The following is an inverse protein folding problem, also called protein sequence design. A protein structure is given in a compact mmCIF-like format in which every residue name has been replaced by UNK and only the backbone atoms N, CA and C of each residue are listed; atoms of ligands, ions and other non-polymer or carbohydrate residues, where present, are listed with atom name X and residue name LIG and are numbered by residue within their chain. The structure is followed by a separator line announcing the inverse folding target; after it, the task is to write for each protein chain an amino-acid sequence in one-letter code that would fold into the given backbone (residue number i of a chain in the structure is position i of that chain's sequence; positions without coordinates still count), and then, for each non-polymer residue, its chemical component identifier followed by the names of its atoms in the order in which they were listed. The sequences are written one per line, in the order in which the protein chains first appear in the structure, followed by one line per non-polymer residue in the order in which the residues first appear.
data_IF_708920657276
#
_entry.id   IF_708920657276
#
_cell.length_a   1.000
_cell.length_b   1.000
_cell.length_c   1.000
_cell.angle_alpha   90.00
_cell.angle_beta   90.00
_cell.angle_gamma   90.00
#
_symmetry.space_group_name_H-M   'P 1'
#
loop_
_entity.id
_entity.type
_entity.pdbx_description
1 polymer ?
#
# COMPACT_ATOMS: atom_id res chain seq x y z
N UNK A 1 -2.83 10.23 3.46
CA UNK A 1 -4.04 10.82 2.94
C UNK A 1 -4.98 10.45 4.56
N UNK A 2 -5.48 8.84 4.57
CA UNK A 2 -5.96 8.59 5.77
C UNK A 2 -5.60 9.24 7.38
N UNK A 3 -3.84 9.11 7.57
CA UNK A 3 -3.67 9.98 8.70
C UNK A 3 -3.95 11.33 8.78
N UNK A 4 -3.42 12.13 7.94
CA UNK A 4 -3.83 13.34 7.40
C UNK A 4 -4.73 14.31 7.44
N UNK A 5 -6.01 13.36 7.14
CA UNK A 5 -7.76 13.50 7.65
C UNK A 5 -8.32 13.45 8.74
N UNK A 6 -7.80 12.26 9.66
CA UNK A 6 -7.78 12.19 11.60
C UNK A 6 -7.04 12.60 12.02
N UNK A 7 -6.21 13.57 11.89
CA UNK A 7 -5.72 14.17 13.14
C UNK A 7 -4.05 14.08 13.11
N UNK A 8 -3.50 13.31 11.90
CA UNK A 8 -2.32 13.17 12.09
C UNK A 8 -1.79 12.38 13.04
N UNK A 9 -0.72 12.32 14.27
CA UNK A 9 0.02 11.44 15.15
C UNK A 9 -1.44 11.05 15.84
N UNK A 10 -2.73 11.96 15.69
CA UNK A 10 -3.44 11.37 17.23
C UNK A 10 -3.79 9.61 16.32
N UNK A 11 -4.33 10.17 15.15
CA UNK A 11 -4.88 8.85 14.27
C UNK A 11 -4.08 7.49 14.83
N UNK A 12 -2.31 8.35 14.84
CA UNK A 12 -1.50 6.77 14.76
C UNK A 12 -2.41 5.97 16.50
N UNK A 13 -2.17 6.35 17.08
CA UNK A 13 -2.99 5.87 18.85
C UNK A 13 -3.52 4.71 18.53
N UNK A 14 -5.12 4.81 17.60
CA UNK A 14 -5.75 3.54 17.57
C UNK A 14 -5.28 2.91 16.80
N UNK A 15 -4.44 3.08 15.50
CA UNK A 15 -4.18 2.45 14.05
C UNK A 15 -3.16 1.38 14.49
N UNK A 16 -1.98 1.83 15.62
CA UNK A 16 -1.00 0.81 16.24
C UNK A 16 -1.99 -0.16 17.28
N UNK A 17 -2.80 0.37 18.05
CA UNK A 17 -3.70 -0.49 19.31
C UNK A 17 -4.70 -1.42 18.11
N UNK A 18 -5.25 -0.55 17.08
CA UNK A 18 -6.02 -2.02 15.90
C UNK A 18 -5.17 -3.03 15.28
N UNK A 19 -3.29 -2.81 15.24
CA UNK A 19 -2.69 -2.85 14.89
C UNK A 19 -2.07 -4.59 15.59
N UNK A 20 -2.12 -4.38 16.94
CA UNK A 20 -1.63 -5.11 17.79
C UNK A 20 -2.96 -6.37 18.63
N UNK A 21 -4.06 -5.98 18.53
CA UNK A 21 -5.35 -6.24 18.84
C UNK A 21 -5.83 -7.12 17.51
N UNK A 22 -6.29 -6.70 16.69
CA UNK A 22 -6.98 -6.92 15.42
C UNK A 22 -6.46 -7.73 14.35
N UNK A 23 -5.26 -6.63 13.67
CA UNK A 23 -4.66 -6.94 12.73
C UNK A 23 -3.31 -7.89 13.07
N UNK A 24 -2.59 -8.13 13.58
CA UNK A 24 -1.78 -9.64 13.86
C UNK A 24 -2.69 -10.65 14.27
N UNK A 25 -3.84 -10.66 15.33
CA UNK A 25 -4.63 -12.03 15.80
C UNK A 25 -5.17 -12.46 13.95
N UNK A 26 -5.67 -11.51 13.67
CA UNK A 26 -6.17 -11.96 12.20
C UNK A 26 -5.23 -12.38 11.00
N UNK A 27 -4.31 -11.69 10.95
CA UNK A 27 -3.36 -11.83 10.19
C UNK A 27 -2.64 -13.77 10.12
N UNK A 28 -2.46 -13.93 11.81
CA UNK A 28 -2.39 -15.30 12.31
C UNK A 28 -3.33 -16.28 11.56
N UNK A 29 -4.78 -16.07 12.38
CA UNK A 29 -5.39 -16.49 11.70
C UNK A 29 -5.75 -17.36 9.81
N UNK A 30 -5.77 -16.19 9.34
CA UNK A 30 -5.61 -15.94 7.88
C UNK A 30 -4.25 -16.75 7.32
N UNK A 31 -3.50 -16.55 8.40
CA UNK A 31 -2.19 -17.77 7.45
C UNK A 31 -2.40 -19.23 7.94
N UNK A 32 -2.84 -19.57 8.89
CA UNK A 32 -2.92 -20.72 9.32
C UNK A 32 -4.06 -21.80 8.43
N UNK A 33 -5.69 -20.87 8.04
CA UNK A 33 -6.41 -21.08 7.11
C UNK A 33 -5.71 -21.27 5.79
N UNK A 34 -4.89 -20.36 4.98
CA UNK A 34 -4.38 -20.80 4.02
C UNK A 34 -3.57 -22.01 4.23
N UNK A 35 -2.65 -22.22 5.02
CA UNK A 35 -1.63 -23.50 5.01
C UNK A 35 -2.62 -24.07 4.76
N UNK A 36 -4.01 -24.76 5.90
CA UNK A 36 -4.15 -25.35 5.97
C UNK A 36 -5.20 -26.00 5.07
N UNK A 37 -5.47 -24.58 3.93
CA UNK A 37 -6.27 -25.04 2.79
C UNK A 37 -5.78 -25.65 1.44
N UNK A 38 -4.12 -25.10 1.48
CA UNK A 38 -2.97 -25.82 0.86
C UNK A 38 -2.94 -26.82 0.91
N UNK A 39 -2.66 -27.82 2.05
CA UNK A 39 -2.27 -28.61 2.24
C UNK A 39 -3.69 -29.54 1.88
N UNK A 40 -4.72 -29.18 1.41
CA UNK A 40 -6.09 -29.88 1.21
C UNK A 40 -5.96 -29.41 -0.24
N UNK A 41 -5.40 -28.80 -1.21
CA UNK A 41 -5.43 -28.56 -2.36
C UNK A 41 -6.08 -27.54 -2.75
N UNK A 42 -6.21 -26.10 -1.92
CA UNK A 42 -7.31 -25.15 -2.18
C UNK A 42 -6.41 -24.07 -1.82
N UNK A 43 -6.45 -23.21 -3.04
CA UNK A 43 -5.85 -21.69 -2.66
C UNK A 43 -6.76 -20.72 -2.71
N UNK A 44 -8.33 -20.95 -2.35
CA UNK A 44 -9.24 -19.90 -2.67
C UNK A 44 -10.26 -19.75 -1.03
N UNK A 45 -10.93 -18.72 -0.69
CA UNK A 45 -10.87 -18.97 0.72
C UNK A 45 -12.36 -19.43 0.57
N UNK A 46 -13.13 -19.67 -0.40
CA UNK A 46 -14.42 -20.24 -0.29
C UNK A 46 -14.39 -21.82 -0.14
N UNK A 47 -13.09 -22.67 -0.77
CA UNK A 47 -13.13 -23.76 -0.42
C UNK A 47 -12.71 -23.87 0.88
N UNK A 48 -11.67 -22.79 1.19
CA UNK A 48 -10.90 -23.56 2.43
C UNK A 48 -11.78 -23.39 3.25
N UNK A 49 -12.81 -22.12 3.83
CA UNK A 49 -14.12 -22.45 4.56
C UNK A 49 -14.58 -23.28 4.61
N UNK A 50 -15.22 -23.88 3.37
CA UNK A 50 -15.89 -25.21 3.40
C UNK A 50 -15.59 -26.43 4.38
N UNK A 51 -14.06 -26.58 3.99
CA UNK A 51 -13.56 -27.64 4.48
C UNK A 51 -13.20 -28.03 5.96
N UNK A 52 -13.33 -26.45 6.41
CA UNK A 52 -13.06 -26.65 7.83
C UNK A 52 -14.79 -26.21 8.64
N UNK A 53 -15.81 -26.28 7.94
CA UNK A 53 -16.98 -25.86 8.47
C UNK A 53 -17.76 -27.20 8.18
N UNK A 54 -17.46 -27.96 7.13
CA UNK A 54 -18.35 -29.16 7.33
C UNK A 54 -17.79 -30.34 8.38
N UNK A 55 -16.99 -29.99 8.84
CA UNK A 55 -16.43 -30.15 10.55
C UNK A 55 -17.70 -30.11 11.57
N UNK A 56 -18.47 -29.00 11.75
CA UNK A 56 -19.29 -28.62 12.56
C UNK A 56 -20.40 -27.95 12.30
N UNK A 57 -20.47 -28.17 10.98
CA UNK A 57 -22.10 -28.33 10.17
C UNK A 57 -22.19 -28.82 9.05
N UNK A 58 -23.62 -29.09 8.72
CA UNK A 58 -24.02 -30.09 7.81
C UNK A 58 -23.20 -29.32 6.37
N UNK A 59 -23.06 -30.48 5.60
CA UNK A 59 -22.29 -29.99 4.33
C UNK A 59 -22.93 -28.90 3.20
N UNK A 60 -24.52 -29.04 3.36
CA UNK A 60 -25.03 -28.32 2.93
C UNK A 60 -25.18 -26.25 3.56
N UNK A 61 -25.08 -26.41 4.91
CA UNK A 61 -24.57 -25.29 5.17
C UNK A 61 -23.09 -24.85 5.41
N UNK A 62 -22.51 -25.36 4.94
CA UNK A 62 -20.74 -25.57 4.97
C UNK A 62 -20.24 -24.82 3.93
N UNK A 63 -21.49 -25.65 2.49
CA UNK A 63 -21.59 -24.97 1.21
C UNK A 63 -21.64 -23.37 1.20
N UNK A 64 -22.73 -23.54 1.48
CA UNK A 64 -23.36 -21.97 1.46
C UNK A 64 -22.47 -20.97 1.93
N UNK A 65 -21.66 -20.84 3.02
CA UNK A 65 -21.12 -20.30 4.07
C UNK A 65 -19.72 -19.98 3.11
N UNK A 66 -19.11 -21.56 2.55
CA UNK A 66 -17.91 -21.03 1.87
C UNK A 66 -18.26 -20.22 0.35
N UNK A 67 -19.09 -20.63 -0.11
CA UNK A 67 -20.00 -19.94 -1.34
C UNK A 67 -20.42 -18.06 -0.85
N UNK A 68 -20.84 -17.94 -0.16
CA UNK A 68 -20.62 -16.62 0.55
C UNK A 68 -19.09 -15.96 0.90
N UNK A 69 -18.33 -16.66 1.88
CA UNK A 69 -17.30 -16.19 2.37
C UNK A 69 -16.44 -15.64 0.94
N UNK A 70 -16.48 -16.44 -0.15
CA UNK A 70 -15.63 -16.77 -1.40
C UNK A 70 -15.99 -16.08 -2.18
N UNK A 71 -17.33 -15.08 -2.14
CA UNK A 71 -18.18 -14.31 -3.33
C UNK A 71 -17.44 -12.97 -2.68
N UNK A 72 -18.10 -13.16 -1.70
CA UNK A 72 -17.49 -12.06 -0.45
C UNK A 72 -15.58 -11.51 -1.00
N UNK A 73 -14.87 -12.42 -0.76
CA UNK A 73 -13.04 -12.06 -0.87
C UNK A 73 -13.28 -11.77 -2.13
N UNK A 74 -13.55 -12.36 -2.91
CA UNK A 74 -13.56 -12.45 -4.67
C UNK A 74 -13.75 -10.71 -5.08
N UNK A 75 -14.93 -10.63 -4.58
CA UNK A 75 -15.83 -9.22 -4.93
C UNK A 75 -14.92 -7.93 -4.38
N UNK A 76 -14.38 -7.92 -3.52
CA UNK A 76 -13.64 -6.89 -2.38
C UNK A 76 -12.21 -7.28 -3.77
N UNK A 77 -11.72 -8.34 -3.61
CA UNK A 77 -10.28 -7.91 -4.29
C UNK A 77 -10.50 -7.64 -6.19
N UNK A 78 -11.74 -8.08 -6.49
CA UNK A 78 -12.04 -7.42 -7.71
C UNK A 78 -12.12 -5.56 -7.77
N UNK A 79 -12.82 -5.26 -6.85
CA UNK A 79 -13.12 -3.83 -6.58
C UNK A 79 -11.70 -3.23 -6.48
N UNK A 80 -11.37 -3.66 -5.21
CA UNK A 80 -9.38 -2.94 -4.98
C UNK A 80 -8.85 -3.20 -6.56
N UNK A 81 -8.39 -4.49 -7.33
CA UNK A 81 -7.98 -4.76 -8.49
C UNK A 81 -8.69 -3.45 -9.44
N UNK A 82 -9.70 -3.19 -9.48
CA UNK A 82 -9.91 -2.32 -10.35
C UNK A 82 -9.67 -0.75 -10.74
N UNK A 83 -9.44 -0.20 -10.11
CA UNK A 83 -8.84 0.73 -9.16
C UNK A 83 -7.29 0.75 -9.31
N UNK A 84 -6.85 -0.28 -8.60
CA UNK A 84 -4.88 -0.15 -8.21
C UNK A 84 -4.17 -0.70 -9.47
N UNK A 85 -5.04 -1.06 -10.43
CA UNK A 85 -4.47 -1.43 -11.72
C UNK A 85 -4.18 -0.24 -12.34
N UNK A 86 -4.54 0.83 -12.80
CA UNK A 86 -4.82 2.42 -12.80
C UNK A 86 -3.47 3.18 -12.19
N UNK A 87 -3.26 3.06 -10.97
CA UNK A 87 -2.15 3.49 -10.14
C UNK A 87 -1.05 2.94 -10.59
N UNK A 88 -0.62 1.56 -10.92
CA UNK A 88 0.46 0.95 -11.49
C UNK A 88 0.77 1.47 -12.97
N UNK A 89 -0.37 1.89 -14.14
CA UNK A 89 -0.23 2.88 -14.90
C UNK A 89 -0.11 4.18 -14.57
N UNK A 90 0.10 4.62 -14.00
CA UNK A 90 0.25 5.88 -13.39
C UNK A 90 1.64 5.63 -12.99
N UNK A 91 2.05 5.34 -12.03
CA UNK A 91 3.23 4.60 -11.52
C UNK A 91 4.61 4.75 -13.02
N UNK A 92 3.89 3.85 -13.77
CA UNK A 92 4.95 3.95 -15.05
C UNK A 92 4.76 4.84 -16.22
N UNK A 93 4.14 5.87 -16.15
CA UNK A 93 3.93 6.74 -16.73
C UNK A 93 4.87 8.03 -16.26
N UNK A 94 4.69 8.27 -14.91
CA UNK A 94 5.22 8.97 -13.88
C UNK A 94 6.99 8.74 -14.44
N UNK A 95 7.14 6.91 -14.18
CA UNK A 95 8.78 6.65 -14.16
C UNK A 95 9.27 7.53 -15.63
N UNK A 96 8.08 7.59 -16.75
CA UNK A 96 9.29 7.58 -18.11
C UNK A 96 8.81 9.36 -18.25
N UNK A 97 8.08 10.38 -17.52
CA UNK A 97 7.72 11.54 -17.29
C UNK A 97 8.93 12.19 -16.60
N UNK A 98 9.42 11.40 -15.51
CA UNK A 98 10.83 11.31 -14.12
C UNK A 98 11.56 11.61 -15.39
N UNK A 99 12.10 10.44 -15.98
CA UNK A 99 13.35 10.35 -17.05
C UNK A 99 13.22 11.62 -18.34
N UNK A 100 12.26 12.28 -19.00
CA UNK A 100 11.88 13.07 -19.96
C UNK A 100 11.69 14.11 -19.86
N UNK A 101 11.73 14.57 -18.14
CA UNK A 101 11.62 16.28 -17.88
C UNK A 101 9.97 16.47 -18.00
N UNK A 102 9.31 15.75 -18.27
CA UNK A 102 7.55 16.17 -18.72
C UNK A 102 6.74 16.92 -17.76
N UNK A 103 7.21 16.82 -15.92
CA UNK A 103 6.50 17.61 -15.01
C UNK A 103 7.28 18.42 -14.91
N UNK A 104 8.77 18.94 -15.22
CA UNK A 104 9.61 20.41 -14.94
C UNK A 104 9.22 20.83 -15.01
N UNK A 105 9.17 22.39 -14.10
CA UNK A 105 8.22 23.69 -14.15
C UNK A 105 6.87 23.59 -14.74
N UNK A 106 6.52 22.73 -14.25
CA UNK A 106 4.85 22.74 -14.65
C UNK A 106 4.23 22.42 -13.12
N UNK A 107 2.76 23.14 -13.12
CA UNK A 107 2.26 22.81 -11.57
C UNK A 107 1.94 21.53 -11.35
N UNK A 108 2.16 21.02 -10.53
CA UNK A 108 2.18 19.10 -10.15
C UNK A 108 0.92 18.82 -9.88
N UNK A 109 -0.60 19.80 -9.46
CA UNK A 109 -1.74 19.17 -9.19
C UNK A 109 -1.99 19.24 -10.74
N UNK A 110 -1.84 20.19 -11.70
CA UNK A 110 -2.65 20.75 -13.04
C UNK A 110 -1.88 19.54 -13.33
N UNK A 111 -1.07 18.94 -13.85
CA UNK A 111 -0.13 18.13 -14.63
C UNK A 111 -0.79 17.13 -14.20
N UNK A 112 -1.40 16.48 -12.65
CA UNK A 112 -1.40 14.96 -12.39
C UNK A 112 -2.84 15.16 -12.77
N UNK A 113 -3.88 15.95 -12.94
CA UNK A 113 -4.91 16.02 -13.65
C UNK A 113 -4.85 15.92 -15.15
N UNK A 114 -4.58 16.65 -15.93
CA UNK A 114 -4.30 16.33 -17.28
C UNK A 114 -3.77 15.17 -17.43
N UNK A 115 -2.95 14.62 -16.67
CA UNK A 115 -1.72 13.28 -17.15
C UNK A 115 -3.03 11.97 -16.48
N UNK A 116 -4.26 12.04 -15.92
CA UNK A 116 -4.87 11.19 -15.71
C UNK A 116 -6.18 11.02 -16.42
N UNK A 117 -6.53 11.99 -17.13
CA UNK A 117 -7.66 12.73 -17.82
C UNK A 117 -6.95 11.99 -19.48
N UNK A 118 -5.58 12.14 -19.60
CA UNK A 118 -5.26 12.30 -21.06
C UNK A 118 -5.70 10.49 -21.36
N UNK A 119 -6.43 10.26 -22.70
CA UNK A 119 -6.57 8.40 -22.74
C UNK A 119 -4.86 8.41 -23.52
N UNK A 120 -4.16 9.02 -23.97
CA UNK A 120 -2.73 8.54 -24.58
C UNK A 120 -2.23 7.51 -23.28
N UNK A 121 -2.75 7.60 -22.21
CA UNK A 121 -1.72 7.65 -20.69
C UNK A 121 -2.21 6.15 -20.78
N UNK A 122 -3.61 5.92 -21.05
CA UNK A 122 -4.30 4.36 -21.24
C UNK A 122 -2.90 3.59 -21.33
N UNK A 123 -1.82 3.75 -22.46
CA UNK A 123 -0.95 2.26 -22.58
C UNK A 123 -0.54 2.01 -21.71
N UNK A 124 -0.16 3.04 -20.86
CA UNK A 124 0.95 2.60 -19.64
C UNK A 124 0.16 1.93 -18.41
N UNK A 125 -1.27 1.68 -18.79
CA UNK A 125 -2.02 1.16 -17.54
C UNK A 125 -2.19 -0.52 -18.71
N UNK A 126 -1.98 -0.35 -19.87
CA UNK A 126 -2.21 -1.63 -20.48
C UNK A 126 -0.75 -2.48 -20.44
N UNK A 127 0.33 -1.92 -20.74
CA UNK A 127 1.48 -2.18 -20.13
C UNK A 127 1.77 -3.25 -18.28
N UNK A 128 1.02 -2.35 -18.11
CA UNK A 128 1.24 -2.59 -16.37
C UNK A 128 0.25 -4.07 -16.52
N UNK A 129 -0.96 -4.02 -16.76
CA UNK A 129 -1.88 -5.14 -17.11
C UNK A 129 -0.75 -6.32 -17.37
N UNK A 130 -0.36 -6.32 -18.96
CA UNK A 130 0.60 -7.26 -19.60
C UNK A 130 1.24 -7.61 -18.44
N UNK A 131 2.47 -6.94 -17.73
CA UNK A 131 3.37 -7.10 -16.81
C UNK A 131 2.72 -8.08 -15.83
N UNK A 132 1.83 -7.12 -15.18
CA UNK A 132 1.04 -7.92 -14.02
C UNK A 132 0.50 -9.60 -14.96
N UNK A 133 0.17 -9.79 -16.08
CA UNK A 133 -0.68 -10.59 -15.96
C UNK A 133 0.54 -12.01 -16.75
N UNK A 134 1.61 -11.31 -17.08
CA UNK A 134 3.15 -12.37 -17.00
C UNK A 134 3.64 -12.49 -15.90
N UNK A 135 4.07 -11.94 -15.13
CA UNK A 135 4.19 -12.04 -13.93
C UNK A 135 3.49 -13.28 -13.14
N UNK A 136 2.25 -12.94 -13.18
CA UNK A 136 1.14 -14.17 -12.70
C UNK A 136 1.16 -15.60 -13.29
N UNK A 137 1.27 -15.39 -14.85
CA UNK A 137 1.46 -16.76 -15.48
C UNK A 137 2.33 -17.61 -15.26
N UNK A 138 3.90 -16.90 -14.68
CA UNK A 138 4.95 -17.27 -14.43
C UNK A 138 5.09 -18.24 -12.63
N UNK A 139 3.77 -18.20 -11.90
CA UNK A 139 3.53 -18.47 -11.24
C UNK A 139 4.16 -17.74 -9.77
N UNK A 140 3.68 -18.18 -8.63
CA UNK A 140 4.56 -17.58 -7.67
C UNK A 140 6.05 -17.51 -7.16
N UNK A 141 6.34 -18.50 -7.16
CA UNK A 141 7.98 -18.59 -7.00
C UNK A 141 9.01 -17.98 -8.80
N UNK A 142 8.76 -18.43 -9.41
CA UNK A 142 9.57 -17.86 -10.37
C UNK A 142 9.12 -16.50 -11.42
N UNK A 143 7.59 -16.11 -10.80
CA UNK A 143 7.39 -14.92 -10.75
C UNK A 143 7.34 -13.68 -9.95
N UNK A 144 6.13 -13.49 -9.05
CA UNK A 144 5.60 -12.50 -8.04
C UNK A 144 7.49 -12.85 -7.06
N UNK A 145 7.68 -14.03 -6.71
CA UNK A 145 8.51 -13.52 -5.07
C UNK A 145 10.30 -13.99 -5.70
N UNK A 146 10.40 -14.04 -7.34
CA UNK A 146 11.88 -13.58 -7.73
C UNK A 146 11.25 -11.57 -8.20
N UNK A 147 10.41 -11.11 -8.14
CA UNK A 147 10.71 -10.15 -8.34
C UNK A 147 11.05 -9.19 -7.34
N UNK A 148 10.01 -9.62 -6.08
CA UNK A 148 9.85 -9.19 -5.45
C UNK A 148 10.98 -9.61 -3.82
N UNK A 149 11.83 -10.53 -4.18
CA UNK A 149 13.05 -10.37 -3.54
C UNK A 149 14.30 -8.98 -4.01
N UNK A 150 14.40 -8.68 -5.15
CA UNK A 150 14.91 -7.58 -5.57
C UNK A 150 14.00 -5.88 -6.10
N UNK A 151 12.92 -5.94 -6.00
CA UNK A 151 12.34 -4.66 -5.97
C UNK A 151 12.20 -4.55 -4.44
N UNK A 152 11.54 -4.91 -3.31
CA UNK A 152 11.04 -4.84 -1.94
C UNK A 152 12.80 -4.41 -0.96
N UNK A 153 13.63 -4.80 -1.50
CA UNK A 153 15.08 -4.08 -0.67
C UNK A 153 15.27 -2.63 -1.48
N UNK A 154 15.14 -2.41 -3.04
CA UNK A 154 15.59 -1.51 -3.47
C UNK A 154 14.14 -0.23 -3.35
N UNK A 155 12.80 -0.78 -2.90
CA UNK A 155 11.89 0.11 -2.46
C UNK A 155 12.12 0.63 -0.71
N UNK A 156 12.79 -0.24 0.59
CA UNK A 156 13.17 0.35 1.50
C UNK A 156 14.66 1.48 1.48
N UNK A 157 15.60 0.87 0.19
CA UNK A 157 16.26 2.04 0.38
C UNK A 157 16.21 3.53 -0.42
N UNK A 158 14.73 3.30 -1.31
CA UNK A 158 14.91 4.22 -1.87
C UNK A 158 13.98 4.95 -0.56
N UNK A 159 12.85 4.38 0.21
CA UNK A 159 12.28 4.96 1.05
C UNK A 159 13.10 5.75 2.37
N UNK A 160 14.13 5.10 2.35
CA UNK A 160 14.91 5.80 3.58
C UNK A 160 15.67 6.84 2.92
N UNK A 161 16.21 7.12 1.80
CA UNK A 161 16.69 8.21 0.90
C UNK A 161 15.37 9.07 1.07
N UNK A 162 14.27 9.18 0.80
CA UNK A 162 13.23 10.07 0.64
C UNK A 162 13.29 10.51 2.36
N UNK A 163 12.88 9.74 3.14
CA UNK A 163 12.83 9.98 4.34
C UNK A 163 13.96 11.33 5.09
N UNK A 164 15.37 10.75 4.50
CA UNK A 164 16.48 11.40 5.23
C UNK A 164 16.26 12.88 4.08
N UNK A 165 15.92 12.95 3.12
CA UNK A 165 15.86 14.15 1.94
C UNK A 165 14.22 14.64 2.86
N UNK A 166 13.31 14.16 3.14
CA UNK A 166 12.04 14.60 4.31
C UNK A 166 12.62 15.43 4.96
N UNK A 167 13.70 14.90 5.61
CA UNK A 167 13.92 15.80 7.10
C UNK A 167 14.73 17.09 6.83
N UNK A 168 16.00 16.97 5.95
CA UNK A 168 16.33 17.75 4.73
C UNK A 168 16.01 18.93 4.16
N UNK A 169 14.63 18.99 4.18
CA UNK A 169 13.95 19.63 2.94
C UNK A 169 13.65 21.33 3.43
N UNK A 170 13.41 21.28 4.42
CA UNK A 170 13.15 22.96 4.98
C UNK A 170 11.83 23.09 4.72
N UNK A 171 11.63 24.58 3.69
CA UNK A 171 10.69 25.49 3.90
C UNK A 171 10.94 25.37 2.54
N UNK A 172 10.57 24.64 1.56
CA UNK A 172 10.89 25.06 0.02
C UNK A 172 10.26 26.42 -0.60
N UNK A 173 8.79 26.75 -0.44
CA UNK A 173 8.02 27.00 -0.87
C UNK A 173 7.22 28.12 -0.03
N UNK A 174 6.65 27.99 1.13
CA UNK A 174 6.67 28.79 1.80
C UNK A 174 7.56 29.42 2.98
N UNK A 175 7.77 30.07 4.22
CA UNK A 175 8.30 29.42 5.12
C UNK A 175 7.86 29.18 6.32
N UNK A 176 6.37 29.02 6.40
CA UNK A 176 5.24 28.48 7.11
C UNK A 176 5.11 26.75 6.61
N UNK A 177 5.26 26.46 5.63
CA UNK A 177 5.15 25.28 5.69
C UNK A 177 6.71 24.35 5.05
N UNK A 178 7.36 24.10 6.86
CA UNK A 178 8.11 23.47 6.88
C UNK A 178 7.73 21.86 6.97
N UNK A 179 8.73 21.07 5.79
CA UNK A 179 8.98 19.96 5.96
C UNK A 179 8.97 19.17 7.45
N UNK A 180 9.78 20.18 8.72
CA UNK A 180 9.62 19.76 10.21
C UNK A 180 8.33 19.75 10.57
N UNK A 181 7.48 20.92 10.24
CA UNK A 181 5.98 20.90 10.56
C UNK A 181 5.04 19.95 10.35
N UNK A 182 5.41 19.20 9.17
CA UNK A 182 4.91 17.89 8.35
C UNK A 182 5.31 17.06 9.17
N UNK A 183 6.80 16.52 9.62
CA UNK A 183 7.04 15.35 10.67
C UNK A 183 6.31 15.48 11.90
N UNK A 184 6.35 17.05 12.55
CA UNK A 184 5.86 17.14 13.76
C UNK A 184 4.29 16.35 13.64
N UNK A 185 3.77 16.82 12.39
CA UNK A 185 2.17 16.67 12.65
C UNK A 185 1.61 15.10 12.78
N UNK A 186 3.01 14.95 12.07
CA UNK A 186 2.56 12.78 12.26
C UNK A 186 3.16 12.01 12.96
N UNK A 187 4.29 12.89 14.04
CA UNK A 187 4.51 11.83 15.04
C UNK A 187 4.44 12.59 16.43
N UNK A 188 3.89 13.50 16.40
CA UNK A 188 3.64 14.62 17.96
C UNK A 188 1.66 14.69 17.91
N UNK A 189 1.27 13.75 18.98
CA UNK A 189 -0.13 13.29 18.85
C UNK A 189 -0.89 14.41 19.74
N UNK A 190 -1.71 15.16 19.29
CA UNK A 190 -2.71 16.49 19.22
C UNK A 190 -4.10 15.15 20.10
N UNK A 191 -3.75 14.63 21.38
CA UNK A 191 -5.16 13.98 21.44
C UNK A 191 -6.37 14.77 21.34
N UNK A 192 -6.62 16.30 21.50
CA UNK A 192 -8.19 16.73 20.83
C UNK A 192 -8.50 16.82 19.37
N UNK A 193 -7.85 15.66 18.54
CA UNK A 193 -7.62 15.95 17.34
C UNK A 193 -8.76 14.18 17.20
N UNK A 194 -8.73 13.46 18.29
CA UNK A 194 -9.25 12.27 18.32
C UNK A 194 -10.38 12.00 18.49
N UNK A 195 -11.52 11.52 17.45
CA UNK A 195 -12.42 10.94 17.62
C UNK A 195 -13.19 9.68 17.26
N UNK A 196 -14.18 9.60 17.29
CA UNK A 196 -14.89 7.91 17.48
C UNK A 196 -14.86 7.36 15.71
N UNK A 197 -14.54 8.31 15.04
CA UNK A 197 -14.55 8.82 13.56
C UNK A 197 -13.01 7.66 13.37
N UNK A 198 -12.39 8.63 13.83
CA UNK A 198 -10.46 8.26 13.74
C UNK A 198 -10.34 6.54 13.98
N UNK A 199 -11.14 6.25 15.50
CA UNK A 199 -10.74 5.31 15.62
C UNK A 199 -11.46 3.94 14.82
N UNK A 200 -12.15 4.26 14.43
CA UNK A 200 -13.27 3.55 13.28
C UNK A 200 -12.46 3.12 12.00
N UNK A 201 -11.65 4.79 11.28
CA UNK A 201 -11.29 4.77 10.29
C UNK A 201 -9.69 3.89 10.60
N UNK A 202 -9.14 4.00 11.96
CA UNK A 202 -7.74 3.28 11.99
C UNK A 202 -8.33 1.46 11.89
N UNK A 203 -9.24 1.30 12.58
CA UNK A 203 -9.44 -0.40 12.43
C UNK A 203 -9.63 -0.28 10.77
N UNK A 204 -10.30 -0.11 10.42
CA UNK A 204 -10.73 -0.59 8.54
C UNK A 204 -9.16 0.01 7.89
N UNK A 205 -8.45 0.90 7.99
CA UNK A 205 -6.97 1.12 7.47
C UNK A 205 -6.30 -0.29 7.57
N UNK A 206 -5.69 -0.90 8.94
CA UNK A 206 -5.58 -2.06 9.39
C UNK A 206 -5.96 -3.45 8.72
N UNK A 207 -6.97 -3.32 8.19
CA UNK A 207 -7.61 -4.84 7.20
C UNK A 207 -7.37 -4.30 5.89
N UNK A 208 -7.15 -2.78 5.74
CA UNK A 208 -6.82 -3.02 4.04
C UNK A 208 -5.45 -2.46 3.61
N UNK A 209 -4.87 -2.35 4.57
CA UNK A 209 -3.06 -2.12 4.70
C UNK A 209 -2.28 -3.26 4.63
N UNK A 210 -3.04 -4.61 5.50
CA UNK A 210 -2.40 -5.76 5.56
C UNK A 210 -3.19 -6.74 4.53
N UNK A 211 -4.17 -6.21 4.14
CA UNK A 211 -5.13 -7.57 3.09
C UNK A 211 -6.12 -8.30 3.43
N UNK A 212 -6.49 -8.21 4.65
CA UNK A 212 -7.06 -8.63 5.89
C UNK A 212 -8.47 -8.99 4.96
N UNK A 213 -9.32 -10.19 4.98
CA UNK A 213 -11.05 -10.32 4.68
C UNK A 213 -10.98 -10.43 3.55
N UNK A 214 -9.93 -10.07 2.45
CA UNK A 214 -9.90 -10.13 1.21
C UNK A 214 -9.53 -11.62 0.58
N UNK A 215 -8.82 -12.68 1.13
CA UNK A 215 -8.68 -13.73 1.17
C UNK A 215 -7.25 -13.81 0.58
N UNK A 216 -6.80 -12.49 -0.08
CA UNK A 216 -4.96 -12.68 -0.64
C UNK A 216 -4.13 -13.53 0.73
N UNK A 217 -4.03 -12.80 1.67
CA UNK A 217 -3.11 -13.60 2.85
C UNK A 217 -3.82 -15.28 2.67
N UNK A 218 -4.63 -15.83 2.76
CA UNK A 218 -4.91 -17.21 2.78
C UNK A 218 -4.41 -17.57 1.05
N UNK A 219 -4.60 -17.32 0.48
CA UNK A 219 -4.16 -17.42 -0.76
C UNK A 219 -2.67 -17.67 -0.96
N UNK A 220 -1.53 -17.12 -0.51
CA UNK A 220 -0.28 -17.09 0.12
C UNK A 220 0.35 -17.78 0.58
N UNK A 221 -0.78 -18.06 1.70
CA UNK A 221 -0.27 -19.07 3.06
C UNK A 221 -0.58 -20.54 2.42
N UNK A 222 -1.28 -20.35 1.11
CA UNK A 222 -1.92 -21.72 0.53
C UNK A 222 -0.41 -22.09 -0.06
N UNK A 223 0.38 -21.70 -0.03
CA UNK A 223 1.95 -22.07 -0.66
C UNK A 223 2.49 -22.88 -0.24
N UNK A 224 2.44 -22.32 1.27
CA UNK A 224 2.99 -22.91 2.34
C UNK A 224 3.53 -24.09 2.73
N UNK A 225 4.89 -24.51 2.83
CA UNK A 225 4.84 -25.72 3.88
C UNK A 225 4.42 -26.44 4.73
N UNK A 226 4.33 -27.45 4.99
CA UNK A 226 3.60 -27.88 6.39
C UNK A 226 4.27 -27.85 7.68
N UNK A 227 5.79 -27.29 7.58
CA UNK A 227 7.29 -27.31 8.40
C UNK A 227 6.93 -25.86 8.94
N UNK A 228 6.59 -24.69 7.90
CA UNK A 228 7.50 -23.20 7.95
C UNK A 228 6.87 -22.65 9.30
N UNK A 229 7.07 -21.96 9.43
CA UNK A 229 6.74 -21.17 10.67
C UNK A 229 5.92 -20.25 10.53
N UNK A 230 4.38 -20.46 10.83
CA UNK A 230 3.38 -19.19 10.46
C UNK A 230 3.65 -17.94 11.61
N UNK A 231 4.36 -18.32 12.45
CA UNK A 231 4.40 -17.23 13.73
C UNK A 231 5.01 -15.96 13.25
N UNK A 232 6.12 -16.76 12.91
CA UNK A 232 7.55 -15.53 12.27
C UNK A 232 7.07 -15.08 11.07
N UNK A 233 6.60 -15.90 9.99
CA UNK A 233 6.52 -15.21 8.97
C UNK A 233 4.99 -14.01 9.22
N UNK A 234 4.29 -14.51 9.94
CA UNK A 234 3.02 -13.29 9.79
C UNK A 234 3.40 -12.14 10.24
N UNK A 235 4.40 -12.29 11.71
CA UNK A 235 4.92 -11.24 12.62
C UNK A 235 5.90 -10.25 11.78
N UNK A 236 6.83 -11.26 11.20
CA UNK A 236 7.39 -10.58 10.27
C UNK A 236 6.92 -10.05 8.92
N UNK A 237 5.74 -10.39 8.57
CA UNK A 237 5.14 -9.25 7.08
C UNK A 237 4.43 -8.41 7.53
N UNK A 238 3.88 -8.42 9.15
CA UNK A 238 2.94 -7.29 9.92
C UNK A 238 4.38 -6.31 10.05
N UNK A 239 5.48 -6.40 10.37
CA UNK A 239 6.55 -5.51 10.94
C UNK A 239 7.48 -5.19 9.79
N UNK A 240 7.47 -5.24 8.37
CA UNK A 240 8.04 -5.26 7.65
C UNK A 240 6.71 -3.80 6.66
N UNK A 241 5.09 -4.67 7.00
CA UNK A 241 4.62 -3.46 6.09
C UNK A 241 4.83 -2.02 6.67
N UNK A 242 4.10 -2.64 8.29
CA UNK A 242 4.39 -0.90 9.34
C UNK A 242 5.89 -0.24 9.12
N UNK A 243 6.66 -0.68 8.82
CA UNK A 243 7.99 -0.06 8.58
C UNK A 243 7.92 0.34 7.92
N UNK A 244 7.98 0.06 6.32
CA UNK A 244 7.33 0.51 4.69
C UNK A 244 6.52 1.56 5.12
N UNK A 245 5.12 1.33 5.11
CA UNK A 245 3.95 2.21 4.76
C UNK A 245 4.17 3.11 6.16
N UNK A 246 3.92 3.01 7.83
CA UNK A 246 3.83 4.31 8.64
C UNK A 246 5.28 4.59 8.63
N UNK A 247 6.47 4.01 8.99
CA UNK A 247 7.91 4.95 9.02
C UNK A 247 8.22 5.79 8.07
N UNK A 248 8.49 4.53 6.80
CA UNK A 248 9.27 5.41 5.81
C UNK A 248 8.31 6.49 4.97
N UNK A 249 7.36 5.86 4.86
CA UNK A 249 6.05 6.38 4.00
C UNK A 249 5.36 7.88 4.46
N UNK A 250 5.13 7.15 5.61
CA UNK A 250 4.64 8.74 6.86
C UNK A 250 5.71 9.35 7.23
N UNK A 251 7.05 9.24 6.93
CA UNK A 251 8.25 10.14 7.49
C UNK A 251 8.68 10.89 6.30
N UNK A 252 8.65 10.22 5.01
CA UNK A 252 8.36 10.83 4.02
C UNK A 252 7.71 11.70 3.03
N UNK A 253 6.19 10.44 2.91
CA UNK A 253 5.48 11.60 1.70
C UNK A 253 4.72 12.32 2.48
N UNK A 254 4.38 12.81 3.68
CA UNK A 254 3.06 13.35 4.60
C UNK A 254 4.20 14.74 4.81
N UNK A 255 5.45 14.95 5.36
CA UNK A 255 6.74 15.84 5.75
C UNK A 255 6.89 16.93 4.20
N UNK A 256 6.91 16.15 3.37
CA UNK A 256 7.13 16.32 2.47
C UNK A 256 5.95 17.22 1.31
N UNK A 257 4.80 16.61 1.58
CA UNK A 257 3.30 17.04 1.03
C UNK A 257 3.35 18.30 1.76
N UNK A 258 3.32 18.60 2.68
CA UNK A 258 3.63 19.41 3.85
C UNK A 258 4.46 21.08 3.33
N UNK A 259 5.59 20.13 2.99
CA UNK A 259 6.50 21.56 2.45
C UNK A 259 6.15 22.16 1.07
N UNK A 260 5.31 21.14 0.26
CA UNK A 260 5.06 21.81 -1.30
C UNK A 260 3.68 21.97 -0.91
N UNK A 261 2.86 21.30 -0.53
CA UNK A 261 1.57 21.88 -0.61
C UNK A 261 0.79 22.40 0.93
N UNK A 262 1.56 22.72 1.69
CA UNK A 262 0.71 23.07 2.92
C UNK A 262 -0.10 22.30 3.35
N UNK A 263 -0.78 22.70 4.35
CA UNK A 263 -1.18 22.12 5.76
C UNK A 263 -2.90 21.15 5.21
N UNK A 264 -3.06 21.94 4.20
CA UNK A 264 -4.49 21.38 3.58
C UNK A 264 -3.65 20.43 1.80
N UNK A 265 -2.99 20.51 2.12
CA UNK A 265 -2.69 20.02 0.67
C UNK A 265 -2.46 18.64 1.15
N UNK A 266 -1.83 18.39 2.25
CA UNK A 266 -2.19 16.78 2.74
C UNK A 266 -3.15 16.27 3.02
N UNK A 267 -4.47 16.84 2.91
CA UNK A 267 -5.68 16.60 3.09
C UNK A 267 -6.13 15.60 1.67
N UNK A 268 -5.07 15.64 0.72
CA UNK A 268 -5.62 15.50 -0.86
C UNK A 268 -5.84 14.01 -0.55
N UNK A 269 -6.46 13.92 -2.21
CA UNK A 269 -6.62 12.55 -2.46
C UNK A 269 -5.49 11.35 -2.30
N UNK A 270 -6.05 10.09 -3.10
CA UNK A 270 -4.55 8.83 -3.51
C UNK A 270 -3.57 9.58 -4.64
N UNK A 271 -4.17 10.63 -5.10
CA UNK A 271 -3.27 11.47 -5.81
C UNK A 271 -1.52 12.01 -5.40
N UNK A 272 -1.91 12.34 -4.14
CA UNK A 272 -1.25 13.25 -3.14
C UNK A 272 0.17 13.29 -4.14
N UNK A 273 0.97 11.94 -3.50
CA UNK A 273 2.20 10.99 -3.65
C UNK A 273 2.63 11.87 -4.99
N UNK A 274 1.64 11.41 -6.13
CA UNK A 274 2.11 11.71 -7.52
C UNK A 274 2.09 13.59 -7.83
N UNK A 275 1.40 14.06 -6.64
CA UNK A 275 1.63 15.68 -6.96
C UNK A 275 2.82 16.07 -6.32
N UNK A 276 2.70 15.40 -4.81
CA UNK A 276 4.08 15.98 -3.95
C UNK A 276 5.28 15.48 -4.93
N UNK A 277 5.55 14.33 -5.02
CA UNK A 277 6.77 13.78 -5.07
C UNK A 277 7.28 14.26 -5.76
N UNK A 278 6.90 14.12 -7.26
CA UNK A 278 7.51 15.46 -8.40
C UNK A 278 8.25 16.89 -7.93
N UNK A 279 7.85 17.30 -7.33
CA UNK A 279 8.45 18.36 -7.01
C UNK A 279 9.51 18.43 -6.13
N UNK A 280 9.60 17.24 -5.60
CA UNK A 280 10.90 16.85 -4.84
C UNK A 280 12.17 16.50 -5.84
N UNK A 281 11.66 15.58 -6.74
CA UNK A 281 12.69 15.45 -7.14
C UNK A 281 13.23 16.12 -8.39
N UNK A 282 12.30 17.58 -8.55
CA UNK A 282 12.75 18.66 -9.59
C UNK A 282 14.24 19.57 -8.63
N UNK A 283 13.43 19.59 -7.25
CA UNK A 283 14.42 20.52 -6.60
C UNK A 283 16.01 19.49 -5.90
N UNK A 284 15.89 18.08 -6.65
CA UNK A 284 17.58 17.27 -6.28
C UNK A 284 18.17 17.15 -7.38
N UNK A 285 19.63 17.08 -6.87
CA UNK A 285 20.62 16.67 -7.83
C UNK A 285 20.16 15.23 -8.48
N UNK A 286 20.43 15.04 -10.05
CA UNK A 286 19.63 13.81 -10.78
C UNK A 286 18.63 13.32 -10.22
N UNK A 287 17.58 14.25 -10.00
CA UNK A 287 16.18 13.96 -9.68
C UNK A 287 15.30 12.85 -10.47
N UNK A 288 15.87 13.47 -11.53
CA UNK A 288 14.83 12.94 -13.16
C UNK A 288 15.22 11.48 -13.15
N UNK A 289 16.67 10.81 -12.69
CA UNK A 289 16.60 9.43 -12.65
C UNK A 289 16.24 8.93 -11.46
N UNK A 290 16.41 9.85 -10.59
CA UNK A 290 16.13 9.17 -8.98
C UNK A 290 14.56 9.08 -8.98
N UNK A 291 13.69 9.96 -9.21
CA UNK A 291 12.33 10.49 -9.34
C UNK A 291 12.04 8.79 -10.74
N UNK A 292 12.36 8.86 -11.69
CA UNK A 292 12.27 7.54 -12.41
C UNK A 292 12.15 6.48 -11.89
N UNK A 293 13.26 5.89 -11.10
CA UNK A 293 13.65 4.46 -10.04
C UNK A 293 12.21 4.33 -9.07
N UNK A 294 12.35 5.53 -8.37
CA UNK A 294 11.15 5.30 -7.53
C UNK A 294 9.95 5.08 -8.16
N UNK A 295 9.60 6.06 -9.20
CA UNK A 295 8.15 5.56 -9.60
C UNK A 295 8.07 4.41 -10.46
N UNK A 296 9.21 3.57 -10.98
CA UNK A 296 9.03 2.46 -11.31
C UNK A 296 9.29 1.21 -10.57
N UNK A 297 9.70 1.55 -9.25
CA UNK A 297 9.55 0.48 -7.65
C UNK A 297 8.38 0.67 -7.20
N UNK A 298 7.53 1.69 -7.51
CA UNK A 298 6.48 1.86 -7.33
C UNK A 298 5.33 0.98 -8.31
N UNK A 299 5.75 1.19 -9.43
CA UNK A 299 5.28 0.27 -10.29
C UNK A 299 5.18 -1.46 -10.17
N UNK A 300 6.37 -2.14 -9.22
CA UNK A 300 6.42 -3.25 -8.91
C UNK A 300 5.88 -3.70 -7.87
N UNK A 301 5.92 -2.39 -6.70
CA UNK A 301 5.07 -2.74 -5.40
C UNK A 301 3.57 -3.32 -5.63
#
# INVERSE_FOLDING_TARGET
YIAATNGGGAFMIPYFFALIVIGLPTMLVEWTIGRYGGAHGHGTVGPMVYIQAKKAISPKKAIILGSVCGAIGFGVTVLVNSYYTHIIGWSLGYAVNSLTGGYVGVDSGAFFVNYVTDPKNLIFWIIGLASLGWAVMKGVSEGIEAWAKVMMPAIYVFGIILAIRAVTLGAPVNPDWSSMKGLNFVWNPDLSQLTSASIVTATGQIFFTLSLGMGIICNYASYLQPDEDIVTASVATVALNEFAEVILAGTSVIPISYAFLGPEGIKGSIGLAFMALPNVFTTMAGGRIFGAVWFFLLFFA
#
